data_IF_238559713515
#
_entry.id   IF_238559713515
#
_cell.length_a   1.000
_cell.length_b   1.000
_cell.length_c   1.000
_cell.angle_alpha   90.00
_cell.angle_beta   90.00
_cell.angle_gamma   90.00
#
_symmetry.space_group_name_H-M   'P 1'
#
loop_
_entity.id
_entity.type
_entity.pdbx_description
1 polymer ?
#
# COMPACT_ATOMS: atom_id res chain seq x y z
N UNK A 1 -3.53 -20.18 40.85
CA UNK A 1 -2.82 -20.72 39.53
C UNK A 1 -3.68 -19.81 38.14
N UNK A 2 -3.44 -18.37 37.45
CA UNK A 2 -3.56 -18.12 36.24
C UNK A 2 -3.80 -18.75 35.02
N UNK A 3 -4.70 -19.60 34.82
CA UNK A 3 -4.84 -19.88 33.13
C UNK A 3 -4.77 -19.27 32.24
N UNK A 4 -3.76 -19.35 31.30
CA UNK A 4 -3.84 -18.45 29.70
C UNK A 4 -4.53 -18.80 28.99
N UNK A 5 -5.17 -17.73 28.72
CA UNK A 5 -6.56 -18.01 27.34
C UNK A 5 -6.33 -18.19 26.16
N UNK A 6 -5.15 -18.04 25.88
CA UNK A 6 -5.00 -18.51 24.47
C UNK A 6 -3.79 -18.96 24.51
N UNK A 7 -2.75 -19.83 23.17
CA UNK A 7 -1.62 -20.40 23.07
C UNK A 7 -0.52 -18.90 22.80
N UNK A 8 -1.19 -17.63 21.85
CA UNK A 8 -0.30 -16.35 21.47
C UNK A 8 0.33 -17.09 20.19
N UNK A 9 0.73 -16.20 19.74
CA UNK A 9 1.81 -16.20 18.54
C UNK A 9 2.76 -17.20 18.28
N UNK A 10 2.53 -18.51 17.28
CA UNK A 10 2.95 -19.44 17.54
C UNK A 10 4.45 -19.45 16.34
N UNK A 11 5.10 -19.90 16.66
CA UNK A 11 6.38 -20.42 15.38
C UNK A 11 5.55 -20.77 13.99
N UNK A 12 5.68 -20.70 13.03
CA UNK A 12 5.13 -21.81 12.02
C UNK A 12 6.40 -21.82 10.75
N UNK A 13 6.97 -23.25 10.32
CA UNK A 13 7.51 -23.20 9.25
C UNK A 13 7.26 -22.22 7.70
N UNK A 14 8.69 -21.68 7.75
CA UNK A 14 8.60 -20.75 6.11
C UNK A 14 8.04 -22.06 4.88
N UNK A 15 6.97 -22.39 4.83
CA UNK A 15 6.49 -23.14 3.68
C UNK A 15 5.35 -23.06 3.28
N UNK A 16 4.88 -23.70 2.28
CA UNK A 16 2.97 -23.37 2.09
C UNK A 16 2.62 -24.26 3.33
N UNK A 17 0.75 -23.43 3.42
CA UNK A 17 0.46 -23.48 4.36
C UNK A 17 -0.90 -24.57 3.36
N UNK A 18 -1.21 -25.93 3.96
CA UNK A 18 -1.93 -26.33 3.60
C UNK A 18 -3.53 -26.25 3.92
N UNK A 19 -3.56 -25.93 5.05
CA UNK A 19 -4.62 -25.93 5.55
C UNK A 19 -5.37 -24.45 4.87
N UNK A 20 -6.45 -24.47 3.88
CA UNK A 20 -6.72 -23.53 3.32
C UNK A 20 -7.37 -22.79 4.32
N UNK A 21 -8.23 -22.82 4.79
CA UNK A 21 -8.71 -21.60 5.97
C UNK A 21 -7.44 -20.80 6.83
N UNK A 22 -6.40 -21.54 7.16
CA UNK A 22 -5.09 -21.27 7.83
C UNK A 22 -4.27 -20.66 6.94
N UNK A 23 -4.54 -20.90 5.77
CA UNK A 23 -3.59 -20.32 4.56
C UNK A 23 -4.19 -19.10 4.44
N UNK A 24 -5.57 -18.67 4.34
CA UNK A 24 -6.87 -17.78 4.04
C UNK A 24 -6.44 -16.81 5.15
N UNK A 25 -6.75 -17.28 6.15
CA UNK A 25 -6.88 -15.90 7.40
C UNK A 25 -4.67 -15.72 7.73
N UNK A 26 -3.88 -16.39 7.29
CA UNK A 26 -2.81 -15.85 7.03
C UNK A 26 -2.23 -15.05 5.97
N UNK A 27 -2.73 -15.50 5.09
CA UNK A 27 -2.64 -14.16 3.64
C UNK A 27 -3.20 -12.86 3.98
N UNK A 28 -4.93 -13.03 4.65
CA UNK A 28 -5.07 -11.59 5.15
C UNK A 28 -4.30 -10.83 5.72
N UNK A 29 -3.68 -11.21 6.92
CA UNK A 29 -3.36 -10.75 8.47
C UNK A 29 -1.81 -10.57 7.20
N UNK A 30 -1.04 -11.51 6.56
CA UNK A 30 0.16 -11.18 6.01
C UNK A 30 -0.15 -9.74 5.33
N UNK A 31 -0.68 -9.70 4.70
CA UNK A 31 -1.13 -9.19 3.52
C UNK A 31 -1.09 -7.60 3.60
N UNK A 32 -1.99 -7.13 5.06
CA UNK A 32 -2.36 -6.27 5.87
C UNK A 32 -1.10 -5.47 6.70
N UNK A 33 -0.15 -6.57 7.16
CA UNK A 33 0.79 -6.23 8.19
C UNK A 33 1.91 -5.90 6.79
N UNK A 34 2.17 -6.24 5.37
CA UNK A 34 3.46 -6.14 4.64
C UNK A 34 2.37 -4.47 3.96
N UNK A 35 1.45 -4.61 3.72
CA UNK A 35 0.96 -3.21 3.17
C UNK A 35 1.27 -1.84 4.28
N UNK A 36 1.04 -2.51 5.38
CA UNK A 36 1.16 -1.31 6.54
C UNK A 36 2.86 -1.18 6.58
N UNK A 37 3.60 -1.88 6.24
CA UNK A 37 5.07 -1.76 5.80
C UNK A 37 5.61 -0.67 4.78
N UNK A 38 5.26 -1.26 3.80
CA UNK A 38 5.55 -0.33 2.59
C UNK A 38 4.81 0.52 2.52
N UNK A 39 3.50 1.13 3.15
CA UNK A 39 3.34 2.27 3.28
C UNK A 39 4.14 3.28 4.43
N UNK A 40 4.41 2.86 5.77
CA UNK A 40 5.43 3.07 6.54
C UNK A 40 6.96 3.61 6.29
N UNK A 41 7.14 2.72 5.08
CA UNK A 41 8.18 2.83 4.87
C UNK A 41 8.07 4.00 3.63
N UNK A 42 7.55 4.19 3.10
CA UNK A 42 6.95 5.17 1.77
C UNK A 42 7.23 6.98 2.18
N UNK A 43 6.15 6.65 3.67
CA UNK A 43 5.96 7.63 4.96
C UNK A 43 7.54 7.91 4.78
N UNK A 44 8.19 7.49 5.95
CA UNK A 44 9.29 7.58 6.34
C UNK A 44 10.40 8.41 5.81
N UNK A 45 10.78 7.85 4.10
CA UNK A 45 11.53 7.76 3.50
C UNK A 45 11.51 8.49 2.17
N UNK A 46 10.36 8.90 1.59
CA UNK A 46 9.77 9.57 0.63
C UNK A 46 10.10 8.63 -0.67
N UNK A 47 10.16 7.54 -0.03
CA UNK A 47 10.46 6.21 -1.77
C UNK A 47 9.34 6.06 -1.85
N UNK A 48 9.48 5.30 -3.75
CA UNK A 48 8.20 5.23 -4.36
C UNK A 48 8.44 3.67 -3.99
N UNK A 49 7.28 2.93 -3.68
CA UNK A 49 7.24 1.83 -2.88
C UNK A 49 5.75 1.63 -4.02
N UNK A 50 6.12 0.27 -4.81
CA UNK A 50 4.87 -0.59 -5.09
C UNK A 50 4.60 -2.23 -4.56
N UNK A 51 4.05 -2.56 -3.70
CA UNK A 51 3.49 -3.93 -4.11
C UNK A 51 2.12 -4.35 -4.31
N UNK A 52 2.58 -5.94 -4.68
CA UNK A 52 0.52 -5.91 -5.26
C UNK A 52 0.89 -7.81 -5.52
N UNK A 53 -0.32 -8.43 -4.57
CA UNK A 53 -0.25 -9.58 -3.99
C UNK A 53 -2.06 -10.70 -4.66
N UNK A 54 -1.60 -11.43 -4.93
CA UNK A 54 -2.39 -12.29 -5.64
C UNK A 54 -3.11 -13.41 -4.43
N UNK A 55 -4.35 -13.08 -3.94
CA UNK A 55 -4.92 -14.05 -3.23
C UNK A 55 -4.85 -15.38 -3.85
N UNK A 56 -4.78 -16.35 -2.73
CA UNK A 56 -4.93 -17.65 -3.52
C UNK A 56 -6.17 -17.37 -4.00
N UNK A 57 -7.45 -16.70 -4.68
CA UNK A 57 -8.70 -16.83 -5.22
C UNK A 57 -8.51 -16.19 -6.44
N UNK A 58 -7.30 -15.71 -6.54
CA UNK A 58 -6.83 -15.04 -8.04
C UNK A 58 -7.37 -13.47 -8.08
N UNK A 59 -7.45 -13.11 -6.65
CA UNK A 59 -7.75 -11.80 -6.90
C UNK A 59 -6.91 -10.95 -6.29
N UNK A 60 -6.64 -9.77 -7.27
CA UNK A 60 -4.91 -8.84 -6.77
C UNK A 60 -5.35 -7.92 -5.95
N UNK A 61 -4.54 -7.61 -5.07
CA UNK A 61 -4.26 -6.53 -4.08
C UNK A 61 -3.08 -5.63 -4.44
N UNK A 62 -3.11 -4.42 -4.43
CA UNK A 62 -1.84 -3.23 -4.54
C UNK A 62 -2.10 -2.12 -3.52
N UNK A 63 -0.83 -1.99 -3.55
CA UNK A 63 -0.34 -0.62 -2.65
C UNK A 63 0.51 0.21 -3.22
N UNK A 64 0.41 0.90 -3.68
CA UNK A 64 1.41 2.60 -3.93
C UNK A 64 1.62 3.31 -3.73
N UNK A 65 3.01 3.90 -3.76
CA UNK A 65 2.94 5.48 -2.95
C UNK A 65 4.22 5.96 -4.52
N UNK A 66 3.99 6.90 -4.85
CA UNK A 66 3.06 7.64 -5.38
C UNK A 66 1.27 6.93 -5.48
N UNK A 67 1.45 5.91 -6.26
CA UNK A 67 0.49 5.27 -6.88
C UNK A 67 1.33 3.95 -7.48
N UNK A 68 0.80 2.89 -7.65
CA UNK A 68 1.14 1.31 -8.00
C UNK A 68 1.32 1.68 -9.01
N UNK A 69 0.60 2.18 -10.71
CA UNK A 69 0.69 1.84 -11.95
C UNK A 69 1.50 2.76 -12.15
N UNK A 70 1.85 3.87 -11.31
CA UNK A 70 3.29 5.19 -12.05
C UNK A 70 4.72 4.40 -11.41
N UNK A 71 4.95 3.68 -10.41
CA UNK A 71 6.01 2.81 -9.67
C UNK A 71 6.22 1.39 -10.45
N UNK A 72 5.27 0.90 -11.53
CA UNK A 72 5.62 0.03 -12.08
C UNK A 72 5.57 0.39 -13.59
N UNK A 73 5.06 1.07 -14.12
CA UNK A 73 5.19 2.03 -15.40
C UNK A 73 6.73 2.50 -15.01
N UNK A 74 7.17 3.19 -14.67
CA UNK A 74 8.63 3.56 -14.55
C UNK A 74 9.76 2.25 -14.72
N UNK A 75 9.02 1.49 -13.62
CA UNK A 75 10.08 0.24 -13.27
C UNK A 75 10.34 -0.64 -14.76
N UNK A 76 8.91 -0.98 -15.48
CA UNK A 76 9.18 -1.50 -16.75
C UNK A 76 9.26 -0.90 -17.83
N UNK A 77 10.00 0.34 -17.72
CA UNK A 77 9.85 1.41 -18.85
C UNK A 77 9.09 1.61 -20.28
N UNK A 78 7.76 1.55 -19.38
CA UNK A 78 6.93 2.02 -20.16
C UNK A 78 6.88 3.48 -19.75
N UNK A 79 6.90 4.14 -21.06
CA UNK A 79 6.72 5.25 -20.94
C UNK A 79 5.60 6.19 -20.58
N UNK A 80 5.05 6.70 -19.70
CA UNK A 80 3.87 7.48 -19.43
C UNK A 80 3.63 8.51 -19.87
N UNK A 81 3.13 8.33 -21.15
CA UNK A 81 2.82 9.22 -22.00
C UNK A 81 1.56 10.40 -21.60
N UNK A 82 0.49 9.45 -21.07
CA UNK A 82 -0.75 10.56 -20.84
C UNK A 82 -1.42 10.31 -19.27
N UNK A 83 -1.36 9.48 -18.72
CA UNK A 83 -2.54 9.00 -17.36
C UNK A 83 -2.00 10.12 -16.08
N UNK A 84 -0.61 10.64 -15.99
CA UNK A 84 -0.73 11.04 -14.86
C UNK A 84 -0.44 12.66 -14.55
N UNK A 85 -0.51 13.47 -15.38
CA UNK A 85 -0.26 14.89 -16.07
C UNK A 85 -1.93 15.00 -15.60
N UNK A 86 -2.72 14.73 -16.09
CA UNK A 86 -3.79 15.59 -15.77
C UNK A 86 -4.90 15.45 -14.30
N UNK A 87 -4.18 14.16 -13.68
CA UNK A 87 -5.14 14.39 -12.50
C UNK A 87 -3.90 15.42 -11.36
N UNK A 88 -2.78 14.56 -11.33
CA UNK A 88 -1.48 15.51 -10.42
C UNK A 88 -1.94 16.91 -10.71
N UNK A 89 -2.15 17.51 -12.34
CA UNK A 89 -2.00 19.04 -12.24
C UNK A 89 -3.24 19.58 -11.16
N UNK A 90 -3.95 18.29 -11.88
CA UNK A 90 -5.53 19.16 -11.40
C UNK A 90 -5.72 18.99 -9.62
N UNK A 91 -5.42 18.06 -8.95
CA UNK A 91 -5.33 17.77 -7.53
C UNK A 91 -4.14 19.05 -7.46
N UNK A 92 -2.99 19.59 -7.20
CA UNK A 92 -1.71 20.77 -7.59
C UNK A 92 -2.42 21.73 -7.76
N UNK A 93 -3.28 22.15 -8.74
CA UNK A 93 -3.91 23.08 -9.05
C UNK A 93 -5.30 23.53 -7.90
N UNK A 94 -5.59 22.72 -7.86
CA UNK A 94 -7.16 23.03 -6.41
C UNK A 94 -5.80 22.98 -5.40
N UNK A 95 -4.77 22.67 -4.95
CA UNK A 95 -4.63 22.31 -3.55
C UNK A 95 -3.51 24.17 -3.48
N UNK A 96 -3.38 24.32 -4.66
CA UNK A 96 -2.44 25.63 -4.58
C UNK A 96 -3.52 26.51 -5.01
N UNK A 97 -4.38 26.72 -5.29
CA UNK A 97 -5.77 27.40 -5.44
C UNK A 97 -6.15 27.72 -3.90
N UNK A 98 -6.58 26.79 -2.73
CA UNK A 98 -6.89 26.76 -1.67
C UNK A 98 -6.07 27.37 -0.88
N UNK A 99 -4.51 27.38 -1.32
CA UNK A 99 -3.47 28.14 -0.54
C UNK A 99 -3.17 29.31 -0.96
N UNK A 100 -3.64 29.89 -1.74
CA UNK A 100 -3.94 32.02 -2.23
C UNK A 100 -4.91 31.98 -1.57
N UNK A 101 -6.41 30.97 -1.61
CA UNK A 101 -7.19 32.11 -1.24
C UNK A 101 -7.53 32.23 0.60
N UNK A 102 -6.30 31.33 1.24
CA UNK A 102 -5.98 30.97 2.68
C UNK A 102 -5.20 32.00 2.69
N UNK A 103 -3.67 32.48 2.01
CA UNK A 103 -2.87 33.57 2.39
C UNK A 103 -3.83 34.90 2.10
N UNK A 104 -4.55 35.35 1.03
CA UNK A 104 -5.63 36.78 1.23
C UNK A 104 -6.24 36.42 2.18
N UNK A 105 -6.69 35.65 3.39
CA UNK A 105 -7.28 35.96 4.70
C UNK A 105 -6.53 36.16 5.70
N UNK A 106 -5.20 36.48 5.59
CA UNK A 106 -4.15 36.79 6.63
C UNK A 106 -3.46 38.40 6.47
N UNK A 107 -3.88 39.07 5.31
CA UNK A 107 -3.68 40.34 5.05
C UNK A 107 -4.49 40.94 5.27
#
# INVERSE_FOLDING_TARGET
>A
MSTKKTKGKQKIEIKEIENDVTKLTTFSKRRSGITKKASDLATLTGAHVAVGIYSPGGKLYTFGSPSFELVTNRFLGMETSDLCDNTVLTLGAHRQSRIDDLNQQVN
#
